data_IF_473320544071
#
_entry.id   IF_473320544071
#
_cell.length_a   1.000
_cell.length_b   1.000
_cell.length_c   1.000
_cell.angle_alpha   90.00
_cell.angle_beta   90.00
_cell.angle_gamma   90.00
#
_symmetry.space_group_name_H-M   'P 1'
#
loop_
_entity.id
_entity.type
_entity.pdbx_description
1 polymer ?
#
# COMPACT_ATOMS: atom_id res chain seq x y z
N UNK A 1 -17.13 -19.22 12.43
CA UNK A 1 -17.32 -18.22 10.60
C UNK A 1 -16.37 -17.62 10.67
N UNK A 2 -15.18 -17.13 11.07
CA UNK A 2 -14.58 -15.82 11.59
C UNK A 2 -12.70 -16.61 10.94
N UNK A 3 -12.53 -16.62 10.37
CA UNK A 3 -11.33 -17.12 9.35
C UNK A 3 -10.18 -16.27 8.60
N UNK A 4 -11.85 -15.71 8.00
CA UNK A 4 -10.84 -14.36 6.92
C UNK A 4 -10.17 -13.58 7.35
N UNK A 5 -10.99 -12.92 8.46
CA UNK A 5 -10.43 -11.42 8.85
C UNK A 5 -9.03 -11.60 9.53
N UNK A 6 -8.27 -12.90 10.53
CA UNK A 6 -7.09 -13.11 10.77
C UNK A 6 -6.27 -13.18 10.07
N UNK A 7 -6.40 -13.40 8.92
CA UNK A 7 -5.30 -13.60 7.33
C UNK A 7 -5.22 -11.99 7.29
N UNK A 8 -5.26 -10.89 7.16
CA UNK A 8 -4.99 -9.81 6.82
C UNK A 8 -5.21 -8.89 8.34
N UNK A 9 -4.72 -9.23 9.19
CA UNK A 9 -4.52 -8.31 10.58
C UNK A 9 -3.02 -7.93 10.27
N UNK A 10 -2.50 -6.70 10.34
CA UNK A 10 -1.03 -6.05 10.18
C UNK A 10 -0.37 -6.30 11.35
N UNK A 11 -1.41 -7.20 12.65
CA UNK A 11 -0.82 -6.91 13.65
C UNK A 11 -0.31 -8.45 14.09
N UNK A 12 -0.43 -9.73 12.97
CA UNK A 12 -0.19 -10.86 12.72
C UNK A 12 1.22 -10.70 12.49
N UNK A 13 2.42 -11.17 13.46
CA UNK A 13 3.56 -11.20 13.34
C UNK A 13 3.74 -12.20 12.52
N UNK A 14 3.26 -12.86 12.69
CA UNK A 14 3.38 -14.64 12.13
C UNK A 14 3.78 -14.60 10.56
N UNK A 15 2.76 -13.86 9.87
CA UNK A 15 2.41 -13.83 8.59
C UNK A 15 2.80 -12.40 8.12
N UNK A 16 2.93 -11.22 8.74
CA UNK A 16 3.20 -9.82 8.50
C UNK A 16 4.16 -9.28 8.73
N UNK A 17 5.31 -8.91 7.84
CA UNK A 17 6.07 -8.01 8.80
C UNK A 17 5.86 -6.30 8.06
N UNK A 18 6.56 -5.43 9.29
CA UNK A 18 6.55 -3.91 8.51
C UNK A 18 7.64 -3.92 8.14
N UNK A 19 7.30 -3.51 6.54
CA UNK A 19 8.83 -3.07 5.84
C UNK A 19 9.28 -1.98 6.14
N UNK A 20 8.26 -0.66 6.31
CA UNK A 20 8.51 0.60 6.23
C UNK A 20 7.31 1.13 6.88
N UNK A 21 7.79 2.35 7.33
CA UNK A 21 6.83 3.59 7.92
C UNK A 21 7.19 4.97 7.12
N UNK A 22 6.97 5.45 6.08
CA UNK A 22 7.00 6.50 5.07
C UNK A 22 6.29 7.66 6.09
N UNK A 23 6.96 8.60 6.73
CA UNK A 23 6.00 9.65 7.16
C UNK A 23 6.50 10.79 6.70
N UNK A 24 5.54 11.69 5.96
CA UNK A 24 5.53 12.91 4.51
C UNK A 24 5.41 13.93 5.92
N UNK A 25 5.24 15.05 5.41
CA UNK A 25 4.58 16.69 5.60
C UNK A 25 4.71 17.23 4.37
N UNK A 26 4.40 17.97 3.98
CA UNK A 26 3.77 19.07 2.98
C UNK A 26 5.17 20.48 3.53
N UNK A 27 5.67 20.86 2.76
CA UNK A 27 5.81 22.47 2.71
C UNK A 27 4.95 23.48 2.85
N UNK A 28 5.49 24.07 4.03
CA UNK A 28 4.38 25.36 4.19
C UNK A 28 4.93 27.04 3.66
N UNK A 29 3.90 27.38 2.57
CA UNK A 29 4.59 28.26 1.46
C UNK A 29 4.02 29.62 2.21
N UNK A 30 2.97 29.47 3.09
CA UNK A 30 2.40 30.65 3.74
C UNK A 30 1.08 29.74 4.83
N UNK A 31 0.12 31.20 5.71
CA UNK A 31 -0.68 30.31 6.62
C UNK A 31 -1.81 29.56 6.05
N UNK A 32 -1.84 29.36 4.86
CA UNK A 32 -3.14 28.20 4.92
C UNK A 32 -2.70 28.07 3.53
N UNK A 33 -1.18 27.57 3.14
CA UNK A 33 -1.25 27.26 1.21
C UNK A 33 0.20 26.38 2.04
N UNK A 34 0.17 25.24 1.24
CA UNK A 34 1.75 24.65 1.16
C UNK A 34 1.67 24.15 -0.25
N UNK A 35 3.11 23.29 -0.30
CA UNK A 35 3.35 22.83 -1.42
C UNK A 35 2.89 21.39 -1.79
N UNK A 36 2.07 21.11 -2.60
CA UNK A 36 1.84 19.70 -3.26
C UNK A 36 3.14 18.48 -2.61
N UNK A 37 2.66 17.20 -2.02
CA UNK A 37 3.98 16.36 -1.75
C UNK A 37 3.72 15.98 -3.14
N UNK A 38 5.07 15.69 -3.80
CA UNK A 38 5.43 14.87 -4.82
C UNK A 38 5.58 13.36 -4.45
N UNK A 39 5.31 12.69 -5.48
CA UNK A 39 5.86 11.19 -5.31
C UNK A 39 6.95 10.62 -4.90
N UNK A 40 6.83 9.83 -4.17
CA UNK A 40 8.25 8.84 -3.57
C UNK A 40 8.15 7.49 -3.60
N UNK A 41 9.93 6.92 -3.70
CA UNK A 41 10.02 5.80 -3.75
C UNK A 41 10.16 5.41 -2.53
N UNK A 42 9.37 4.48 -1.62
CA UNK A 42 9.52 3.67 -0.55
C UNK A 42 11.22 3.26 0.09
N UNK A 43 12.07 3.47 -0.98
CA UNK A 43 13.45 2.89 -1.01
C UNK A 43 13.57 2.00 -0.77
N UNK A 44 12.76 0.65 -0.58
CA UNK A 44 13.14 -0.98 -0.45
C UNK A 44 12.49 -1.77 -1.10
N UNK A 45 13.19 -2.87 -1.49
CA UNK A 45 13.04 -3.94 -2.49
C UNK A 45 11.87 -4.83 -1.66
N UNK A 46 10.82 -4.95 -2.45
CA UNK A 46 9.55 -6.34 -2.10
C UNK A 46 9.96 -7.73 -2.99
N UNK A 47 9.85 -8.46 -1.88
CA UNK A 47 9.85 -10.06 -2.84
C UNK A 47 8.54 -10.40 -2.86
N UNK A 48 7.47 -10.33 -1.87
CA UNK A 48 6.58 -11.35 -1.82
C UNK A 48 5.82 -10.45 -2.79
N UNK A 49 4.35 -11.72 -3.04
CA UNK A 49 2.78 -11.09 -3.70
C UNK A 49 2.56 -10.71 -3.21
N UNK A 50 2.24 -10.65 -1.85
CA UNK A 50 1.10 -10.04 -1.19
C UNK A 50 1.72 -9.21 -0.42
N UNK A 51 1.08 -7.98 -0.02
CA UNK A 51 1.54 -6.30 1.15
C UNK A 51 0.25 -6.11 1.16
N UNK A 52 0.03 -5.52 2.45
CA UNK A 52 -0.91 -4.67 3.10
C UNK A 52 -0.32 -3.37 3.14
N UNK A 53 -1.22 -2.51 2.92
CA UNK A 53 -0.98 -0.81 3.03
C UNK A 53 -2.25 -0.32 3.78
N UNK A 54 -1.77 0.64 4.47
CA UNK A 54 -2.77 1.18 5.13
C UNK A 54 -2.10 3.10 4.99
N UNK A 55 -2.66 3.54 4.48
CA UNK A 55 -2.13 5.71 4.61
C UNK A 55 -3.15 5.94 5.64
N UNK A 56 -2.57 6.64 6.59
CA UNK A 56 -3.19 7.71 7.40
C UNK A 56 -2.60 9.29 7.02
N UNK A 57 -3.53 10.74 7.74
CA UNK A 57 -3.13 11.83 7.31
C UNK A 57 -3.68 12.10 8.80
N UNK A 58 -3.03 13.12 9.78
CA UNK A 58 -3.87 13.89 10.98
C UNK A 58 -4.55 15.04 10.31
N UNK A 59 -4.26 15.49 9.23
CA UNK A 59 -4.66 16.97 8.58
C UNK A 59 -5.71 16.58 7.39
N UNK A 60 -6.72 16.18 8.20
CA UNK A 60 -7.62 15.66 7.10
C UNK A 60 -9.37 16.21 7.46
N UNK A 61 -9.74 16.55 6.20
CA UNK A 61 -11.39 16.50 6.46
C UNK A 61 -11.81 15.05 6.38
N UNK A 62 -13.64 14.86 6.97
CA UNK A 62 -13.68 13.87 7.62
C UNK A 62 -14.48 13.30 5.73
N UNK A 63 -14.84 13.84 5.15
CA UNK A 63 -15.51 13.39 3.86
C UNK A 63 -13.87 13.26 3.13
N UNK A 64 -12.82 13.42 3.04
CA UNK A 64 -11.75 12.56 2.31
C UNK A 64 -11.29 11.31 2.95
N UNK A 65 -11.96 10.47 1.68
CA UNK A 65 -11.87 8.74 1.42
C UNK A 65 -10.59 8.52 0.96
N UNK A 66 -10.48 9.33 -0.32
CA UNK A 66 -8.80 8.75 -1.26
C UNK A 66 -7.69 9.29 -0.20
N UNK A 67 -6.94 8.05 -0.51
CA UNK A 67 -5.90 8.49 0.25
C UNK A 67 -4.40 8.28 -0.68
N UNK A 68 -4.50 7.91 -1.89
CA UNK A 68 -3.29 7.80 -2.83
C UNK A 68 -3.49 6.67 -3.64
N UNK A 69 -2.34 6.47 -4.45
CA UNK A 69 -2.33 5.40 -5.55
C UNK A 69 -0.72 5.01 -4.86
N UNK A 70 -0.42 3.83 -4.51
CA UNK A 70 0.38 3.01 -4.00
C UNK A 70 0.52 1.89 -5.73
N UNK A 71 1.68 2.24 -6.32
CA UNK A 71 2.22 1.68 -7.37
C UNK A 71 3.43 0.45 -7.57
N UNK A 72 3.96 -0.40 -7.93
CA UNK A 72 4.87 -1.53 -8.08
C UNK A 72 5.22 -0.46 -9.21
N UNK A 73 7.09 -0.74 -9.15
CA UNK A 73 8.16 -0.12 -9.93
C UNK A 73 8.96 -1.62 -10.56
N UNK A 74 8.97 -1.50 -11.68
CA UNK A 74 9.63 -2.38 -11.97
C UNK A 74 10.97 -2.01 -13.20
N UNK A 75 11.96 -2.51 -13.19
CA UNK A 75 13.40 -2.29 -13.79
C UNK A 75 13.81 -3.38 -14.60
N UNK A 76 13.28 -2.86 -15.84
CA UNK A 76 13.64 -4.51 -16.80
C UNK A 76 14.47 -3.19 -17.55
N UNK A 77 16.15 -3.73 -17.39
CA UNK A 77 17.03 -3.17 -18.14
C UNK A 77 17.60 -1.54 -17.29
N UNK A 78 17.28 -0.70 -18.32
CA UNK A 78 17.12 0.73 -17.49
C UNK A 78 16.14 1.50 -17.33
N UNK A 79 14.88 0.39 -17.78
CA UNK A 79 13.49 0.97 -18.00
C UNK A 79 12.96 1.02 -16.69
N UNK A 80 12.11 2.02 -16.20
CA UNK A 80 11.20 2.24 -15.38
C UNK A 80 9.82 1.56 -15.84
N UNK A 81 9.25 0.60 -15.92
CA UNK A 81 7.70 0.06 -15.28
C UNK A 81 6.81 0.14 -14.83
N UNK A 82 5.55 1.01 -14.98
CA UNK A 82 4.59 0.74 -14.03
C UNK A 82 3.98 -0.03 -14.10
N UNK A 83 3.46 -0.70 -13.16
CA UNK A 83 2.01 -1.47 -13.16
C UNK A 83 0.74 -1.43 -13.10
N UNK A 84 -0.47 -1.76 -12.51
CA UNK A 84 -1.74 -1.22 -12.60
C UNK A 84 -1.35 -0.34 -10.81
N UNK A 85 -1.75 0.53 -10.82
CA UNK A 85 -1.73 1.59 -9.40
C UNK A 85 -3.17 0.97 -8.61
N UNK A 86 -2.42 1.11 -7.27
CA UNK A 86 -3.88 0.61 -6.36
C UNK A 86 -4.48 1.62 -5.75
N UNK A 87 -5.24 2.28 -5.56
CA UNK A 87 -6.10 3.37 -4.67
C UNK A 87 -5.98 2.44 -3.80
N UNK A 88 -5.37 3.84 -2.38
CA UNK A 88 -5.64 3.17 -0.92
C UNK A 88 -6.52 4.42 -0.43
N UNK A 89 -7.57 3.72 0.23
CA UNK A 89 -8.44 4.52 1.45
C UNK A 89 -7.37 5.53 2.50
N UNK A 90 -7.66 6.29 3.18
CA UNK A 90 -7.63 6.71 4.17
C UNK A 90 -7.94 5.98 5.71
N UNK A 91 -6.86 5.55 6.74
CA UNK A 91 -7.44 4.49 7.76
C UNK A 91 -7.96 3.27 7.22
N UNK A 92 -8.16 2.68 5.88
CA UNK A 92 -8.30 1.43 5.89
C UNK A 92 -7.00 0.44 5.48
N UNK A 93 -6.88 -0.52 6.16
CA UNK A 93 -5.50 -1.65 5.86
C UNK A 93 -6.33 -2.13 4.24
N UNK A 94 -5.69 -1.83 3.02
CA UNK A 94 -5.50 -2.82 1.72
C UNK A 94 -5.00 -4.28 1.30
N UNK A 95 -5.04 -5.56 1.53
CA UNK A 95 -4.41 -6.19 0.32
C UNK A 95 -4.44 -6.23 -0.78
N UNK A 96 -3.07 -5.99 -1.12
CA UNK A 96 -2.31 -5.83 -2.22
C UNK A 96 -1.81 -7.50 -3.33
N UNK A 97 -2.49 -7.90 -4.47
CA UNK A 97 -2.11 -8.78 -4.46
C UNK A 97 -1.21 -8.52 -6.12
N UNK A 98 0.29 -8.80 -5.88
CA UNK A 98 1.25 -8.75 -6.94
C UNK A 98 1.16 -9.76 -8.23
N UNK A 99 0.47 -9.64 -9.60
CA UNK A 99 0.25 -10.43 -10.30
C UNK A 99 1.28 -11.01 -10.76
N UNK A 100 2.43 -10.08 -11.18
CA UNK A 100 3.69 -10.45 -12.00
C UNK A 100 4.80 -11.04 -11.36
N UNK A 101 5.24 -12.47 -10.96
CA UNK A 101 6.07 -13.01 -10.18
C UNK A 101 7.43 -12.60 -11.09
N UNK A 102 7.71 -12.96 -12.69
CA UNK A 102 9.05 -12.31 -13.00
C UNK A 102 9.53 -10.95 -12.52
N UNK A 103 8.67 -10.29 -11.97
CA UNK A 103 9.39 -9.25 -11.81
C UNK A 103 9.64 -8.44 -10.15
N UNK A 104 10.08 -9.84 -9.25
CA UNK A 104 10.46 -9.87 -7.77
C UNK A 104 11.91 -9.85 -8.18
N UNK A 105 12.83 -9.39 -7.24
CA UNK A 105 12.40 -8.46 -6.92
C UNK A 105 11.99 -6.84 -7.19
N UNK A 106 10.49 -5.99 -6.47
CA UNK A 106 9.91 -4.71 -6.97
C UNK A 106 10.01 -4.00 -5.56
N UNK A 107 10.10 -2.53 -6.87
CA UNK A 107 9.98 -1.18 -5.72
C UNK A 107 8.45 -0.81 -5.45
N UNK A 108 8.08 0.27 -4.44
CA UNK A 108 6.49 0.94 -4.64
C UNK A 108 7.09 1.93 -4.71
N UNK A 109 6.44 2.82 -5.31
CA UNK A 109 5.70 4.13 -5.47
C UNK A 109 4.88 4.61 -5.02
N UNK A 110 4.81 5.69 -4.14
CA UNK A 110 3.26 6.16 -3.91
C UNK A 110 3.33 7.85 -4.33
N UNK A 111 1.81 7.92 -4.63
CA UNK A 111 1.66 9.25 -5.55
C UNK A 111 0.43 9.59 -4.35
N UNK A 112 0.94 10.57 -3.64
CA UNK A 112 -0.18 11.53 -2.52
C UNK A 112 -0.96 12.18 -3.20
N UNK A 113 -2.42 12.42 -2.51
CA UNK A 113 -3.34 13.41 -2.86
C UNK A 113 -2.52 14.68 -2.44
N UNK A 114 -2.66 15.61 -3.63
CA UNK A 114 -2.14 17.19 -3.61
C UNK A 114 -2.71 17.55 -2.17
N UNK A 115 -3.56 17.55 -1.94
CA UNK A 115 -4.31 18.34 -0.41
C UNK A 115 -3.66 18.29 0.93
N UNK A 116 -2.96 16.70 0.85
CA UNK A 116 -2.87 16.07 1.57
C UNK A 116 -1.34 17.52 2.04
N UNK A 117 -1.40 17.43 3.77
CA UNK A 117 -0.36 18.18 4.41
C UNK A 117 0.68 17.31 5.08
N UNK A 118 0.03 16.18 5.54
CA UNK A 118 0.67 15.07 5.93
C UNK A 118 0.22 13.90 5.61
N UNK A 119 0.96 12.81 5.80
CA UNK A 119 0.47 11.49 5.44
C UNK A 119 1.50 10.35 6.64
N UNK A 120 0.80 9.22 6.65
CA UNK A 120 1.82 8.07 7.14
C UNK A 120 1.03 7.08 6.35
N UNK A 121 2.24 6.73 5.55
CA UNK A 121 1.96 5.30 5.14
C UNK A 121 2.79 4.14 5.32
N UNK A 122 2.24 2.91 5.48
CA UNK A 122 2.60 1.88 6.76
C UNK A 122 2.60 0.61 5.56
N UNK A 123 3.70 -0.26 4.60
CA UNK A 123 3.30 -1.44 4.08
C UNK A 123 4.19 -2.57 4.85
N UNK A 124 3.07 -3.86 4.86
CA UNK A 124 3.48 -4.84 5.36
C UNK A 124 3.78 -5.68 4.01
N UNK A 125 5.00 -6.40 4.41
CA UNK A 125 4.58 -8.14 3.82
C UNK A 125 4.63 -8.89 3.99
N UNK A 126 3.91 -10.30 2.83
CA UNK A 126 3.73 -11.45 4.10
C UNK A 126 4.84 -12.26 3.79
N UNK A 127 4.94 -12.88 4.99
CA UNK A 127 6.58 -13.49 5.31
C UNK A 127 5.75 -15.14 5.60
N UNK A 128 4.72 -15.55 5.85
CA UNK A 128 4.14 -16.85 6.54
C UNK A 128 4.47 -17.70 5.20
N UNK A 129 4.13 -18.84 5.24
CA UNK A 129 4.43 -20.10 4.19
C UNK A 129 3.30 -20.08 3.29
N UNK A 130 3.65 -19.76 2.31
CA UNK A 130 2.69 -19.66 1.07
C UNK A 130 2.46 -21.34 0.30
N UNK A 131 0.94 -21.95 1.12
CA UNK A 131 0.70 -22.82 -0.02
C UNK A 131 -0.29 -22.48 -0.74
N UNK A 132 -1.04 -23.33 -1.68
CA UNK A 132 -2.11 -22.97 -2.81
C UNK A 132 -3.05 -22.49 -2.42
N UNK A 133 -3.74 -23.05 -1.13
CA UNK A 133 -4.93 -22.72 0.06
C UNK A 133 -4.84 -21.36 0.29
N UNK A 134 -4.13 -20.89 0.87
CA UNK A 134 -3.48 -19.87 1.54
C UNK A 134 -3.91 -18.41 0.51
N UNK A 135 -3.00 -18.71 -1.05
CA UNK A 135 -2.78 -17.94 -2.46
C UNK A 135 -4.33 -18.31 -2.55
N UNK A 136 -5.09 -19.24 -3.02
CA UNK A 136 -6.82 -19.02 -3.64
C UNK A 136 -7.57 -18.20 -2.29
N UNK A 137 -7.37 -18.59 -1.16
CA UNK A 137 -7.96 -17.62 0.06
C UNK A 137 -7.85 -15.77 -0.20
N UNK A 138 -6.42 -15.59 -0.10
CA UNK A 138 -6.01 -14.23 -0.30
C UNK A 138 -6.50 -13.29 -1.05
N UNK A 139 -6.64 -14.42 -2.74
CA UNK A 139 -7.51 -13.82 -3.49
C UNK A 139 -8.61 -13.96 -3.65
N UNK A 140 -9.43 -14.90 -3.34
CA UNK A 140 -11.23 -15.29 -2.84
C UNK A 140 -11.00 -13.54 -2.17
N UNK A 141 -10.12 -13.39 -1.26
CA UNK A 141 -10.59 -12.20 0.08
C UNK A 141 -11.19 -11.08 -0.65
N UNK A 142 -9.60 -10.62 -1.58
CA UNK A 142 -9.21 -9.64 -2.49
C UNK A 142 -11.01 -9.05 -3.12
N UNK A 143 -11.07 -10.22 -3.99
CA UNK A 143 -12.08 -10.37 -4.46
C UNK A 143 -13.29 -10.20 -3.75
N UNK A 144 -13.82 -10.68 -2.76
CA UNK A 144 -15.27 -9.93 -1.97
C UNK A 144 -14.80 -8.61 -1.69
N UNK A 145 -13.90 -8.12 -0.69
CA UNK A 145 -13.85 -6.52 -0.46
C UNK A 145 -14.14 -6.00 -1.71
N UNK A 146 -13.71 -5.91 -2.91
CA UNK A 146 -14.02 -5.28 -3.97
C UNK A 146 -15.71 -5.33 -4.25
N UNK A 147 -15.97 -6.56 -4.18
CA UNK A 147 -18.13 -6.58 -4.22
C UNK A 147 -18.44 -5.76 -3.92
N UNK A 148 -18.00 -5.27 -2.36
CA UNK A 148 -18.75 -4.55 -1.53
C UNK A 148 -18.42 -3.22 -1.04
N UNK A 149 -17.85 -2.75 -2.04
CA UNK A 149 -17.55 -1.46 -2.53
C UNK A 149 -18.14 -0.58 -3.60
#
# INVERSE_FOLDING_TARGET
MSICVDLIQPNNPENWQLRTTAIKQAETTGENSHVPMDSFDLGLDFTSFFLLAEVTANYRKSTWKYGGTLSPLYYVDTDKIFNRGFSLRIRRTKLIIIENPVAIPYKLQFDPPSWFKDLTLRVWEYVGEINNEIRERLISVEDKIDQLL
#
